data_IF_614177392044
#
_entry.id   IF_614177392044
#
_cell.length_a   1.000
_cell.length_b   1.000
_cell.length_c   1.000
_cell.angle_alpha   90.00
_cell.angle_beta   90.00
_cell.angle_gamma   90.00
#
_symmetry.space_group_name_H-M   'P 1'
#
loop_
_entity.id
_entity.type
_entity.pdbx_description
1 polymer ?
#
# COMPACT_ATOMS: atom_id res chain seq x y z
N UNK A 1 -7.82 -14.53 -22.71
CA UNK A 1 -8.28 -13.57 -22.42
C UNK A 1 -9.14 -14.05 -21.55
N UNK A 2 -9.31 -12.98 -20.42
CA UNK A 2 -10.86 -13.63 -19.82
C UNK A 2 -11.86 -12.79 -20.09
N UNK A 3 -12.85 -13.79 -19.97
CA UNK A 3 -14.35 -13.00 -20.73
C UNK A 3 -14.49 -12.47 -19.30
N UNK A 4 -14.83 -10.84 -20.03
CA UNK A 4 -15.39 -9.83 -19.35
C UNK A 4 -16.65 -9.94 -18.61
N UNK A 5 -16.75 -10.81 -17.53
CA UNK A 5 -18.34 -10.75 -16.97
C UNK A 5 -18.80 -9.53 -16.48
N UNK A 6 -20.00 -9.20 -17.34
CA UNK A 6 -20.67 -8.43 -17.27
C UNK A 6 -21.40 -8.72 -15.98
N UNK A 7 -22.03 -7.84 -15.06
CA UNK A 7 -22.57 -7.96 -14.03
C UNK A 7 -23.75 -7.00 -14.17
N UNK A 8 -25.20 -7.26 -14.00
CA UNK A 8 -26.39 -6.24 -13.63
C UNK A 8 -26.65 -5.86 -12.48
N UNK A 9 -26.52 -4.47 -11.50
CA UNK A 9 -26.57 -3.97 -10.45
C UNK A 9 -27.88 -3.83 -10.51
N UNK A 10 -29.24 -3.54 -9.88
CA UNK A 10 -30.22 -3.56 -8.99
C UNK A 10 -30.58 -2.69 -8.14
N UNK A 11 -30.89 -1.56 -8.03
CA UNK A 11 -31.42 -1.25 -6.79
C UNK A 11 -33.12 -1.03 -7.05
N UNK A 12 -33.43 -1.77 -5.63
CA UNK A 12 -34.86 -1.84 -5.66
C UNK A 12 -35.82 -0.96 -5.00
N UNK A 13 -35.11 -0.17 -4.18
CA UNK A 13 -35.68 0.70 -3.67
C UNK A 13 -35.85 1.95 -3.97
N UNK A 14 -35.22 2.90 -4.92
CA UNK A 14 -35.12 4.15 -5.46
C UNK A 14 -34.82 4.17 -6.94
N UNK A 15 -34.82 5.13 -7.53
CA UNK A 15 -34.37 5.79 -8.97
C UNK A 15 -32.82 6.51 -8.49
N UNK A 16 -31.88 5.71 -8.55
CA UNK A 16 -30.61 6.45 -7.98
C UNK A 16 -29.72 6.23 -9.36
N UNK A 17 -30.05 5.72 -10.53
CA UNK A 17 -28.59 5.47 -11.58
C UNK A 17 -29.29 6.77 -12.62
N UNK A 18 -28.51 7.23 -13.31
CA UNK A 18 -28.66 8.21 -14.55
C UNK A 18 -27.26 7.78 -15.60
N UNK A 19 -28.29 8.60 -16.60
CA UNK A 19 -27.26 8.00 -18.29
C UNK A 19 -25.60 8.73 -18.29
N UNK A 20 -25.44 9.51 -16.83
CA UNK A 20 -24.66 9.89 -16.40
C UNK A 20 -23.27 9.33 -15.46
N UNK A 21 -24.03 8.42 -14.70
CA UNK A 21 -22.90 7.12 -14.09
C UNK A 21 -22.39 6.50 -15.06
N UNK A 22 -22.09 6.34 -16.02
CA UNK A 22 -21.53 5.61 -17.20
C UNK A 22 -20.28 6.00 -16.49
N UNK A 23 -19.12 5.07 -16.62
CA UNK A 23 -18.12 5.43 -16.00
C UNK A 23 -17.25 5.38 -14.37
N UNK A 24 -18.84 5.15 -13.95
CA UNK A 24 -19.07 5.47 -12.35
C UNK A 24 -18.44 4.07 -11.97
N UNK A 25 -17.87 4.41 -10.40
CA UNK A 25 -17.23 2.82 -9.71
C UNK A 25 -18.14 2.80 -8.62
N UNK A 26 -18.98 2.22 -8.92
CA UNK A 26 -19.65 0.74 -7.46
C UNK A 26 -18.87 0.29 -6.96
N UNK A 27 -18.79 0.45 -5.58
CA UNK A 27 -18.14 -0.29 -4.66
C UNK A 27 -19.35 -0.86 -3.54
N UNK A 28 -19.57 -2.12 -3.69
CA UNK A 28 -20.28 -2.94 -2.93
C UNK A 28 -19.29 -4.48 -2.45
N UNK A 29 -19.95 -4.66 -1.29
CA UNK A 29 -19.63 -6.25 -0.88
C UNK A 29 -17.87 -6.12 -0.75
N UNK A 30 -17.36 -5.50 -0.85
CA UNK A 30 -15.84 -5.89 -0.63
C UNK A 30 -15.30 -6.01 -2.60
N UNK A 31 -16.41 -5.79 -2.92
CA UNK A 31 -16.18 -5.98 -4.78
C UNK A 31 -15.84 -4.33 -5.24
N UNK A 32 -15.61 -3.60 -6.60
CA UNK A 32 -15.55 -2.85 -7.11
C UNK A 32 -15.34 -3.05 -8.44
N UNK A 33 -16.66 -2.35 -8.59
CA UNK A 33 -17.44 -2.45 -10.78
C UNK A 33 -17.45 -1.25 -11.09
N UNK A 34 -17.32 -1.10 -12.70
CA UNK A 34 -17.41 0.04 -13.11
C UNK A 34 -18.45 -0.06 -14.29
N UNK A 35 -19.41 0.84 -14.11
CA UNK A 35 -20.72 1.30 -14.93
C UNK A 35 -20.48 1.11 -16.18
N UNK A 36 -20.76 0.54 -17.29
CA UNK A 36 -20.48 0.91 -18.64
C UNK A 36 -21.99 0.77 -19.31
N UNK A 37 -22.94 0.46 -18.86
CA UNK A 37 -24.13 0.91 -19.47
C UNK A 37 -25.35 1.43 -18.70
N UNK A 38 -25.88 2.07 -18.73
CA UNK A 38 -27.02 2.82 -18.04
C UNK A 38 -28.41 2.22 -19.02
N UNK A 39 -29.50 1.20 -17.68
CA UNK A 39 -30.72 0.78 -18.50
C UNK A 39 -31.46 1.57 -18.26
N UNK A 40 -32.21 1.44 -16.84
CA UNK A 40 -32.90 2.29 -16.21
C UNK A 40 -32.61 3.39 -15.04
N UNK A 41 -33.52 3.89 -14.36
CA UNK A 41 -32.90 4.63 -13.18
C UNK A 41 -32.58 3.49 -12.05
N UNK A 42 -33.11 2.41 -12.10
CA UNK A 42 -32.76 1.31 -11.05
C UNK A 42 -31.79 0.24 -11.37
N UNK A 43 -31.31 0.14 -12.49
CA UNK A 43 -30.39 -0.79 -12.93
C UNK A 43 -29.56 0.08 -14.08
N UNK A 44 -28.23 -0.56 -13.77
CA UNK A 44 -27.13 -0.60 -14.65
C UNK A 44 -26.41 -1.85 -14.92
N UNK A 45 -25.54 -2.15 -16.03
CA UNK A 45 -24.31 -3.41 -16.42
C UNK A 45 -23.65 -2.73 -16.18
N UNK A 46 -22.49 -3.40 -15.89
CA UNK A 46 -21.21 -2.93 -14.82
C UNK A 46 -20.31 -3.96 -15.19
N UNK A 47 -18.86 -3.76 -15.53
CA UNK A 47 -17.77 -4.49 -15.60
C UNK A 47 -17.33 -4.68 -13.74
N UNK A 48 -17.30 -5.85 -13.63
CA UNK A 48 -16.23 -6.10 -12.34
C UNK A 48 -14.81 -6.38 -12.53
N UNK A 49 -14.35 -5.03 -12.14
CA UNK A 49 -12.57 -4.96 -11.45
C UNK A 49 -12.35 -5.93 -10.33
N UNK A 50 -12.55 -5.80 -9.38
CA UNK A 50 -12.44 -6.62 -8.15
C UNK A 50 -14.21 -7.45 -8.08
N UNK A 51 -14.03 -8.66 -7.64
CA UNK A 51 -15.42 -9.78 -7.12
C UNK A 51 -15.69 -8.90 -6.27
N UNK A 52 -17.38 -9.43 -5.69
CA UNK A 52 -17.25 -8.81 -4.39
C UNK A 52 -17.44 -10.44 -3.54
N UNK A 53 -16.69 -10.20 -2.61
CA UNK A 53 -16.18 -11.02 -1.47
C UNK A 53 -16.67 -11.72 -0.30
N UNK A 54 -18.23 -10.34 0.01
CA UNK A 54 -19.21 -10.76 0.96
C UNK A 54 -19.97 -12.32 0.18
N UNK A 55 -20.53 -13.13 0.73
CA UNK A 55 -20.81 -14.19 0.97
C UNK A 55 -22.14 -14.62 1.71
N UNK A 56 -23.32 -15.09 1.49
CA UNK A 56 -23.83 -15.63 2.24
C UNK A 56 -23.67 -16.66 3.67
N UNK A 57 -24.05 -15.86 4.80
CA UNK A 57 -24.03 -17.05 5.61
C UNK A 57 -24.07 -18.77 5.61
N UNK A 58 -22.94 -19.21 5.73
CA UNK A 58 -23.41 -20.95 5.32
C UNK A 58 -24.02 -21.11 4.52
N UNK A 59 -23.84 -20.69 3.17
CA UNK A 59 -24.18 -20.68 1.88
C UNK A 59 -23.22 -22.12 0.93
N UNK A 60 -23.76 -23.12 1.17
CA UNK A 60 -22.30 -24.21 0.74
C UNK A 60 -21.80 -23.87 -0.94
N UNK A 61 -22.79 -22.87 -1.83
CA UNK A 61 -22.13 -22.71 -2.81
C UNK A 61 -21.09 -21.33 -3.10
N UNK A 62 -21.19 -20.86 -1.61
CA UNK A 62 -20.30 -19.51 -1.71
C UNK A 62 -21.21 -18.45 -2.57
N UNK A 63 -22.15 -18.16 -2.73
CA UNK A 63 -22.59 -17.62 -3.68
C UNK A 63 -22.43 -15.89 -3.22
N UNK A 64 -22.14 -15.22 -3.58
CA UNK A 64 -22.43 -13.63 -3.04
C UNK A 64 -23.46 -12.36 -2.45
N UNK A 65 -23.68 -12.36 -1.51
CA UNK A 65 -24.38 -11.85 -0.90
C UNK A 65 -25.33 -10.68 -2.19
N UNK A 66 -26.56 -10.67 -2.03
CA UNK A 66 -26.91 -9.57 -2.21
C UNK A 66 -26.96 -7.89 -1.74
N UNK A 67 -26.03 -6.66 -2.27
CA UNK A 67 -25.99 -5.53 -1.39
C UNK A 67 -26.97 -5.45 -0.85
N UNK A 68 -27.08 -4.79 0.16
CA UNK A 68 -27.81 -4.23 0.62
C UNK A 68 -28.19 -2.74 0.78
N UNK A 69 -29.00 -2.11 0.67
CA UNK A 69 -29.49 -0.63 0.89
C UNK A 69 -28.26 0.07 1.73
N UNK A 70 -27.95 0.68 0.71
CA UNK A 70 -26.56 1.39 2.46
C UNK A 70 -25.75 0.56 2.15
N UNK A 71 -25.19 -0.21 1.63
CA UNK A 71 -24.12 -1.18 1.92
C UNK A 71 -23.33 -0.76 0.97
N UNK A 72 -23.95 -0.12 -0.43
CA UNK A 72 -22.69 0.11 -1.38
C UNK A 72 -22.57 1.83 -1.65
N UNK A 73 -21.39 2.24 -2.29
CA UNK A 73 -21.15 3.53 -2.85
C UNK A 73 -21.16 3.35 -4.26
N UNK A 74 -21.37 4.86 -4.96
CA UNK A 74 -20.98 4.84 -6.12
C UNK A 74 -20.57 6.83 -6.47
N UNK A 75 -19.55 6.18 -7.06
CA UNK A 75 -18.48 7.65 -7.42
C UNK A 75 -17.81 7.78 -8.63
N UNK A 76 -17.82 8.81 -9.59
CA UNK A 76 -17.32 9.17 -10.30
C UNK A 76 -15.79 9.14 -9.98
N UNK A 77 -14.68 8.71 -10.75
CA UNK A 77 -13.29 8.36 -10.97
C UNK A 77 -12.86 10.49 -11.49
N UNK A 78 -12.24 10.76 -10.09
CA UNK A 78 -11.06 11.95 -10.73
C UNK A 78 -10.00 11.82 -10.75
N UNK A 79 -9.24 12.94 -11.42
CA UNK A 79 -7.77 13.00 -11.41
C UNK A 79 -7.41 14.14 -10.64
N UNK A 80 -8.52 14.93 -9.92
CA UNK A 80 -8.04 16.38 -9.27
C UNK A 80 -8.57 16.11 -7.77
N UNK A 81 -8.39 16.79 -7.10
CA UNK A 81 -8.59 16.62 -5.31
C UNK A 81 -8.24 18.32 -5.02
N UNK A 82 -9.56 18.65 -4.66
CA UNK A 82 -9.85 19.69 -4.25
C UNK A 82 -9.85 20.34 -2.57
N UNK A 83 -10.09 21.18 -2.58
CA UNK A 83 -10.47 21.52 -1.09
C UNK A 83 -9.27 21.53 0.26
N UNK A 84 -8.32 21.40 -0.40
CA UNK A 84 -6.84 21.25 0.15
C UNK A 84 -6.18 22.84 0.69
N UNK A 85 -7.02 24.16 0.70
CA UNK A 85 -6.69 25.01 0.66
C UNK A 85 -5.55 25.29 2.27
N UNK A 86 -5.97 24.41 3.30
CA UNK A 86 -5.36 24.48 4.62
C UNK A 86 -4.51 23.72 4.87
N UNK A 87 -4.02 23.15 3.53
CA UNK A 87 -2.65 22.43 3.13
C UNK A 87 -1.52 23.17 1.78
N UNK A 88 -2.42 24.39 1.69
CA UNK A 88 -1.78 24.97 0.83
C UNK A 88 -0.18 25.18 0.07
N UNK A 89 0.82 24.91 -0.61
CA UNK A 89 2.48 24.82 -0.22
C UNK A 89 3.03 24.08 0.25
N UNK A 90 1.83 22.76 0.83
CA UNK A 90 2.70 21.70 1.68
C UNK A 90 2.90 20.49 1.03
N UNK A 91 3.80 19.87 0.72
CA UNK A 91 4.08 18.25 0.63
C UNK A 91 2.95 17.38 1.06
N UNK A 92 2.57 16.44 0.50
CA UNK A 92 1.33 15.65 0.72
C UNK A 92 1.48 14.59 0.15
N UNK A 93 1.32 13.11 0.62
CA UNK A 93 1.24 11.88 -0.40
C UNK A 93 -0.21 11.37 0.05
N UNK A 94 -0.43 9.97 -0.48
CA UNK A 94 -1.63 9.73 0.24
C UNK A 94 -2.16 8.08 -0.58
N UNK A 95 -3.18 7.68 -0.65
CA UNK A 95 -3.59 6.84 -1.74
C UNK A 95 -4.62 6.84 -2.56
N UNK A 96 -4.90 6.30 -3.82
CA UNK A 96 -5.86 6.45 -4.86
C UNK A 96 -5.96 4.91 -4.83
N UNK A 97 -7.51 4.56 -4.94
CA UNK A 97 -8.16 3.37 -5.01
C UNK A 97 -7.05 2.25 -4.31
N UNK A 98 -6.45 2.67 -3.62
CA UNK A 98 -5.29 1.76 -2.55
C UNK A 98 -4.15 1.67 -3.76
N UNK A 99 -3.65 2.75 -4.26
CA UNK A 99 -2.67 2.74 -4.96
C UNK A 99 -1.84 3.75 -4.22
N UNK A 100 -0.59 3.85 -4.47
CA UNK A 100 0.25 5.06 -3.76
C UNK A 100 0.29 6.07 -4.48
N UNK A 101 0.00 7.56 -3.92
CA UNK A 101 0.24 8.89 -4.75
C UNK A 101 1.39 9.17 -4.58
N UNK A 102 2.50 9.24 -5.43
CA UNK A 102 3.80 9.78 -4.55
C UNK A 102 3.45 11.08 -3.79
N UNK A 103 4.63 11.71 -3.37
CA UNK A 103 4.72 13.14 -2.85
C UNK A 103 4.20 14.17 -4.15
N UNK A 104 3.29 15.00 -3.74
CA UNK A 104 3.03 16.22 -4.47
C UNK A 104 3.08 17.39 -3.43
N UNK A 105 3.07 18.67 -4.18
CA UNK A 105 2.33 19.85 -3.54
C UNK A 105 1.55 20.28 -3.51
N UNK A 106 0.75 20.33 -2.77
CA UNK A 106 -0.91 21.64 -3.06
C UNK A 106 -0.60 23.01 -4.01
N UNK A 107 -1.56 22.85 -4.64
CA UNK A 107 -1.49 24.39 -5.60
C UNK A 107 -2.69 24.97 -5.87
N UNK A 108 -2.87 26.20 -4.80
CA UNK A 108 -4.66 26.64 -5.53
C UNK A 108 -5.35 25.25 -4.62
N UNK A 109 -5.43 25.13 -3.44
CA UNK A 109 -6.09 24.04 -2.74
C UNK A 109 -6.61 22.88 -3.45
N UNK A 110 -5.94 22.53 -4.40
CA UNK A 110 -5.60 21.37 -4.94
C UNK A 110 -4.44 20.33 -5.32
N UNK A 111 -4.38 18.98 -5.60
CA UNK A 111 -3.57 18.39 -6.82
C UNK A 111 -3.88 17.63 -7.34
N UNK A 112 -3.20 17.11 -8.59
CA UNK A 112 -3.41 16.52 -9.91
C UNK A 112 -3.16 15.26 -9.34
N UNK A 113 -3.63 14.06 -9.82
CA UNK A 113 -2.84 12.43 -9.51
C UNK A 113 -2.80 12.10 -11.02
N UNK A 114 -1.99 10.98 -11.11
CA UNK A 114 -1.10 10.68 -12.22
C UNK A 114 -2.44 9.51 -12.70
N UNK A 115 -3.38 9.77 -12.73
CA UNK A 115 -4.81 8.75 -12.90
C UNK A 115 -5.94 8.93 -12.34
N UNK A 116 -6.69 8.94 -12.91
CA UNK A 116 -8.27 8.98 -12.24
C UNK A 116 -8.62 7.75 -11.47
N UNK A 117 -9.02 8.43 -9.95
CA UNK A 117 -9.32 7.39 -8.87
C UNK A 117 -10.76 7.84 -8.37
N UNK A 118 -11.68 6.80 -7.76
CA UNK A 118 -12.61 6.70 -7.47
C UNK A 118 -13.13 7.09 -5.81
N UNK A 119 -11.99 6.33 -4.48
CA UNK A 119 -11.88 6.49 -3.42
C UNK A 119 -9.92 7.29 -3.45
N UNK A 120 -10.11 8.72 -3.01
CA UNK A 120 -8.78 9.24 -2.80
C UNK A 120 -8.99 9.30 -1.38
N UNK A 121 -7.75 9.24 -0.60
CA UNK A 121 -7.12 9.73 0.95
C UNK A 121 -5.81 10.54 0.93
N UNK A 122 -5.66 11.83 0.90
CA UNK A 122 -4.64 12.42 1.20
C UNK A 122 -4.18 13.18 2.39
N UNK A 123 -3.12 13.43 2.94
CA UNK A 123 -2.19 13.81 3.94
C UNK A 123 -0.95 13.91 3.90
N UNK A 124 -0.58 14.63 5.51
CA UNK A 124 0.41 14.72 5.27
C UNK A 124 1.75 13.66 4.97
N UNK A 125 2.65 13.69 4.26
CA UNK A 125 3.57 12.39 4.62
C UNK A 125 3.96 12.36 5.76
N UNK A 126 4.35 11.14 6.24
CA UNK A 126 5.89 10.93 7.67
C UNK A 126 6.22 9.85 6.93
N UNK A 127 7.62 9.61 7.91
CA UNK A 127 7.94 8.13 7.55
C UNK A 127 8.23 7.58 9.16
N UNK A 128 7.99 6.36 9.12
CA UNK A 128 8.57 5.36 9.90
C UNK A 128 10.07 5.07 10.17
N UNK A 129 10.47 4.62 11.29
CA UNK A 129 12.12 4.50 10.93
C UNK A 129 11.98 3.90 12.40
N UNK A 130 12.54 3.11 12.11
CA UNK A 130 13.44 1.36 13.16
C UNK A 130 14.62 1.09 12.78
N UNK A 131 15.44 1.11 13.89
CA UNK A 131 16.74 0.65 13.63
C UNK A 131 16.94 -0.76 14.58
N UNK A 132 17.69 -1.73 14.84
CA UNK A 132 18.25 -2.57 15.50
C UNK A 132 18.82 -2.21 16.59
N UNK A 133 19.11 -2.57 17.70
CA UNK A 133 20.61 -2.20 18.38
C UNK A 133 21.38 -2.86 17.88
N UNK A 134 22.79 -3.29 18.10
CA UNK A 134 24.09 -3.83 17.28
C UNK A 134 23.47 -5.46 17.48
N UNK A 135 24.09 -6.23 16.23
CA UNK A 135 23.85 -7.48 16.73
C UNK A 135 24.69 -7.99 17.63
N UNK A 136 24.09 -9.17 17.66
CA UNK A 136 25.27 -9.87 18.58
C UNK A 136 24.74 -11.42 18.45
N UNK A 137 25.86 -12.28 18.41
CA UNK A 137 26.01 -13.79 18.38
C UNK A 137 25.58 -14.28 19.60
N UNK A 138 24.95 -16.07 19.46
CA UNK A 138 24.48 -16.46 20.88
C UNK A 138 25.93 -17.22 21.40
N UNK A 139 26.99 -16.91 20.53
CA UNK A 139 28.04 -18.27 20.80
C UNK A 139 29.09 -17.10 21.84
N UNK A 140 29.13 -15.82 21.64
CA UNK A 140 29.78 -15.07 22.48
C UNK A 140 29.47 -13.97 21.78
N UNK A 141 30.24 -12.86 22.56
CA UNK A 141 30.00 -11.30 21.60
C UNK A 141 31.38 -11.38 20.81
N UNK A 142 30.79 -11.05 19.80
CA UNK A 142 31.01 -10.01 18.35
C UNK A 142 31.70 -8.86 18.24
N UNK A 143 31.28 -8.21 19.64
CA UNK A 143 31.49 -6.49 19.85
C UNK A 143 33.04 -6.67 19.18
N UNK A 144 33.19 -5.33 18.67
CA UNK A 144 34.75 -5.22 18.17
C UNK A 144 35.27 -5.79 17.07
N UNK A 145 34.61 -6.61 16.45
CA UNK A 145 34.94 -7.47 15.31
C UNK A 145 34.33 -6.77 13.87
N UNK A 146 34.97 -6.79 13.02
CA UNK A 146 34.32 -6.19 11.58
C UNK A 146 33.12 -7.23 11.20
N UNK A 147 32.06 -6.64 11.17
CA UNK A 147 30.91 -7.40 10.80
C UNK A 147 30.35 -6.79 9.61
N UNK A 148 29.59 -7.78 8.49
CA UNK A 148 28.81 -7.15 7.84
C UNK A 148 27.28 -7.62 7.89
N UNK A 149 25.75 -7.07 7.79
CA UNK A 149 25.13 -8.11 7.58
C UNK A 149 24.78 -8.36 5.87
N UNK A 150 24.76 -9.16 5.39
CA UNK A 150 24.50 -10.00 4.26
C UNK A 150 23.21 -9.74 3.83
N UNK A 151 22.02 -10.30 4.44
CA UNK A 151 20.66 -10.75 3.81
C UNK A 151 20.02 -10.72 5.35
N UNK A 152 18.77 -10.20 5.11
CA UNK A 152 17.46 -10.37 6.46
C UNK A 152 16.12 -10.84 5.82
N UNK A 153 15.55 -12.19 6.95
CA UNK A 153 14.70 -12.18 6.67
C UNK A 153 13.86 -11.35 7.56
N UNK A 154 12.83 -10.87 6.83
CA UNK A 154 11.56 -9.71 7.79
C UNK A 154 10.30 -10.57 7.47
N UNK A 155 9.89 -11.24 9.05
CA UNK A 155 8.80 -10.91 8.93
C UNK A 155 7.23 -10.77 9.25
N UNK A 156 6.89 -10.30 8.75
CA UNK A 156 5.21 -9.38 8.26
C UNK A 156 3.76 -10.06 8.69
N UNK A 157 3.12 -9.27 9.08
CA UNK A 157 1.57 -9.62 8.58
C UNK A 157 0.86 -7.93 8.33
N UNK A 158 -0.01 -8.61 7.02
CA UNK A 158 -0.90 -7.73 6.70
C UNK A 158 -0.21 -6.56 5.92
N UNK A 159 1.37 -6.55 5.82
CA UNK A 159 2.02 -4.73 5.22
C UNK A 159 2.24 -5.54 3.76
N UNK A 160 3.11 -4.14 3.45
CA UNK A 160 3.10 -3.29 2.04
C UNK A 160 4.42 -2.55 2.26
N UNK A 161 5.16 -3.30 1.00
CA UNK A 161 6.13 -2.38 0.63
C UNK A 161 7.63 -1.51 2.07
N UNK A 162 7.72 -2.67 2.77
CA UNK A 162 9.20 -1.74 3.56
C UNK A 162 10.33 -1.80 2.66
N UNK A 163 10.89 -0.95 3.06
CA UNK A 163 12.25 -0.56 3.02
C UNK A 163 13.25 -1.30 4.29
N UNK A 164 13.95 -1.73 3.76
CA UNK A 164 15.11 -2.60 5.09
C UNK A 164 16.26 -2.09 4.45
N UNK A 165 17.49 -2.60 5.28
CA UNK A 165 18.77 -1.75 4.91
C UNK A 165 19.39 -2.13 6.35
N UNK A 166 20.79 -1.70 5.78
CA UNK A 166 22.10 -1.63 7.01
C UNK A 166 22.29 -0.12 7.29
N UNK A 167 21.84 1.24 7.05
CA UNK A 167 21.52 2.60 7.31
C UNK A 167 22.46 2.75 7.94
N UNK A 168 23.53 2.89 7.14
CA UNK A 168 25.43 2.95 7.69
C UNK A 168 25.83 3.85 6.89
N UNK A 169 25.29 5.35 7.38
CA UNK A 169 25.63 6.64 7.08
C UNK A 169 26.60 6.60 8.19
N UNK A 170 28.04 7.38 8.38
CA UNK A 170 28.93 7.39 9.28
C UNK A 170 28.04 8.40 10.33
N UNK A 171 27.59 7.96 11.08
CA UNK A 171 26.58 8.69 12.27
C UNK A 171 27.43 9.49 13.40
N UNK A 172 28.44 9.19 13.48
CA UNK A 172 29.59 10.10 13.50
C UNK A 172 29.53 11.50 13.36
N UNK A 173 29.08 11.96 11.93
CA UNK A 173 29.03 13.21 11.34
C UNK A 173 27.58 13.73 11.42
N UNK A 174 26.85 12.81 11.77
CA UNK A 174 24.96 12.81 11.65
C UNK A 174 24.35 13.93 13.05
N UNK A 175 24.23 14.80 13.36
CA UNK A 175 24.15 15.17 14.52
C UNK A 175 22.46 15.29 14.34
N UNK A 176 21.60 15.26 13.32
CA UNK A 176 20.40 15.33 12.92
C UNK A 176 19.32 14.57 12.43
N UNK A 177 19.16 13.54 12.81
CA UNK A 177 18.87 11.88 12.01
C UNK A 177 17.28 12.38 11.43
N UNK A 178 16.44 13.65 11.54
CA UNK A 178 15.29 13.87 11.14
C UNK A 178 15.46 14.52 9.66
N UNK A 179 16.61 15.08 9.11
CA UNK A 179 17.12 15.50 7.86
C UNK A 179 17.60 14.78 6.92
N UNK A 180 18.50 13.48 7.30
CA UNK A 180 19.34 12.89 6.50
C UNK A 180 18.35 11.82 5.81
N UNK A 181 18.12 11.59 4.52
CA UNK A 181 18.04 10.47 4.06
C UNK A 181 18.60 8.81 4.78
N UNK A 182 18.21 7.86 5.12
CA UNK A 182 18.48 6.91 5.51
C UNK A 182 19.17 6.13 4.00
N UNK A 183 20.37 5.85 4.38
CA UNK A 183 20.93 5.25 3.12
C UNK A 183 20.92 3.75 3.11
N UNK A 184 21.33 3.46 1.98
CA UNK A 184 21.67 1.95 1.45
C UNK A 184 20.24 0.77 1.97
N UNK A 185 18.95 1.72 2.03
CA UNK A 185 17.55 1.01 2.06
C UNK A 185 17.13 0.26 0.75
N UNK A 186 16.51 -0.65 0.83
CA UNK A 186 16.11 -1.71 -0.16
C UNK A 186 14.13 -1.53 0.06
N UNK A 187 14.18 -1.67 -0.84
CA UNK A 187 12.33 -1.38 -1.36
C UNK A 187 12.12 -2.73 -1.15
N UNK A 188 11.89 -3.85 -0.27
CA UNK A 188 10.82 -5.13 -0.25
C UNK A 188 9.50 -5.08 -1.43
N UNK A 189 9.78 -5.86 -2.36
CA UNK A 189 8.53 -5.68 -3.06
C UNK A 189 7.39 -6.64 -3.08
N UNK A 190 6.32 -6.26 -2.64
CA UNK A 190 5.43 -7.33 -2.31
C UNK A 190 4.49 -8.10 -3.70
N UNK A 191 4.99 -7.52 -4.62
CA UNK A 191 3.86 -7.57 -5.77
C UNK A 191 4.09 -8.88 -6.66
N UNK A 192 3.06 -10.01 -6.64
CA UNK A 192 2.53 -10.89 -7.69
C UNK A 192 2.99 -10.84 -8.80
N UNK A 193 3.11 -11.74 -9.33
CA UNK A 193 3.15 -12.16 -11.46
C UNK A 193 1.61 -11.96 -11.84
N UNK A 194 0.51 -12.18 -10.55
CA UNK A 194 -0.70 -12.40 -10.51
C UNK A 194 -1.35 -11.39 -10.00
N UNK A 195 -1.20 -10.10 -9.78
CA UNK A 195 -1.56 -8.76 -9.88
C UNK A 195 -2.33 -8.28 -11.08
N UNK A 196 -3.86 -8.16 -11.24
CA UNK A 196 -4.28 -7.52 -12.17
C UNK A 196 -3.22 -6.55 -11.91
N UNK A 197 -3.52 -5.45 -13.62
CA UNK A 197 -2.83 -4.22 -13.84
C UNK A 197 -3.89 -2.68 -13.15
N UNK A 198 -3.46 -1.90 -12.55
CA UNK A 198 -4.58 -0.82 -12.12
C UNK A 198 -5.32 -1.42 -10.47
N UNK A 199 -4.87 -2.16 -10.14
CA UNK A 199 -5.33 -3.08 -8.82
C UNK A 199 -3.81 -2.44 -8.05
N UNK A 200 -4.54 -2.22 -6.44
CA UNK A 200 -3.20 -1.90 -5.66
C UNK A 200 -3.02 -3.17 -5.03
N UNK A 201 -1.55 -3.05 -4.95
CA UNK A 201 -1.16 -4.62 -4.31
C UNK A 201 -1.06 -4.92 -2.70
N UNK A 202 -1.62 -6.47 -3.31
CA UNK A 202 -2.33 -6.94 -2.20
C UNK A 202 -1.95 -6.83 -0.57
N UNK A 203 -1.81 -6.72 0.49
CA UNK A 203 -1.03 -7.12 1.70
C UNK A 203 -0.90 -8.50 1.72
N UNK A 204 0.19 -8.28 2.36
CA UNK A 204 1.39 -9.80 2.83
C UNK A 204 1.25 -10.64 3.64
N UNK A 205 1.45 -11.10 4.34
CA UNK A 205 1.90 -11.96 5.38
C UNK A 205 2.66 -13.04 5.16
N UNK A 206 3.53 -13.12 5.97
CA UNK A 206 4.94 -14.47 5.37
C UNK A 206 6.32 -13.46 6.16
N UNK A 207 7.01 -14.45 5.21
CA UNK A 207 8.68 -13.81 5.58
C UNK A 207 9.05 -13.20 4.06
N UNK A 208 9.76 -11.88 4.23
CA UNK A 208 10.68 -11.78 2.94
C UNK A 208 12.04 -11.75 3.03
N UNK A 209 12.46 -12.50 2.44
CA UNK A 209 13.61 -12.33 2.36
C UNK A 209 14.92 -10.81 1.37
N UNK A 210 15.59 -10.29 1.70
CA UNK A 210 15.99 -9.52 0.79
C UNK A 210 17.63 -9.42 1.63
N UNK A 211 18.13 -9.05 0.21
CA UNK A 211 19.99 -8.88 0.56
C UNK A 211 20.19 -7.45 0.67
N UNK A 212 20.99 -7.65 1.63
CA UNK A 212 21.32 -5.92 2.29
C UNK A 212 23.16 -5.52 1.79
N UNK A 213 23.05 -4.60 1.33
CA UNK A 213 24.07 -3.87 0.83
C UNK A 213 24.62 -3.47 1.86
N UNK A 214 25.64 -3.52 2.32
CA UNK A 214 26.24 -3.04 3.58
C UNK A 214 27.59 -2.97 3.64
N UNK A 215 28.58 -2.43 4.19
CA UNK A 215 29.88 -2.46 4.03
C UNK A 215 30.14 -2.94 5.56
N UNK A 216 31.90 -3.47 5.56
CA UNK A 216 32.20 -3.74 7.14
C UNK A 216 32.39 -3.09 7.97
N UNK A 217 31.82 -2.95 9.07
CA UNK A 217 31.44 -1.97 9.97
C UNK A 217 31.57 -3.03 11.47
N UNK A 218 32.50 -2.24 12.59
CA UNK A 218 32.31 -2.86 14.00
C UNK A 218 31.20 -2.93 14.81
N UNK A 219 29.69 -2.24 14.09
CA UNK A 219 28.45 -2.00 14.88
C UNK A 219 27.26 -2.27 13.20
N UNK A 220 27.46 -3.87 13.06
CA UNK A 220 26.06 -4.43 12.57
C UNK A 220 24.81 -4.09 13.13
N UNK A 221 23.86 -3.38 12.35
CA UNK A 221 22.37 -3.11 12.82
C UNK A 221 21.26 -3.71 11.56
N UNK A 222 20.50 -3.77 12.11
CA UNK A 222 19.61 -3.60 10.79
C UNK A 222 18.48 -2.34 10.75
N UNK A 223 18.36 -1.85 9.75
CA UNK A 223 17.21 -0.82 9.98
C UNK A 223 15.77 -0.90 9.04
N UNK A 224 14.95 -0.24 9.30
CA UNK A 224 13.46 -0.67 8.38
C UNK A 224 12.80 0.85 8.64
N UNK A 225 12.52 1.62 7.27
CA UNK A 225 11.75 2.77 6.88
C UNK A 225 10.58 2.06 5.75
N UNK A 226 9.49 3.02 6.17
CA UNK A 226 8.31 3.13 5.85
C UNK A 226 7.54 4.27 4.93
N UNK A 227 8.23 5.46 4.82
CA UNK A 227 7.71 6.15 3.66
C UNK A 227 6.13 6.61 3.28
N UNK A 228 5.61 5.31 2.81
CA UNK A 228 3.99 5.33 2.50
C UNK A 228 3.45 5.23 3.25
N UNK A 229 2.47 5.68 3.12
CA UNK A 229 1.21 5.36 3.98
C UNK A 229 0.23 4.44 3.59
N UNK A 230 1.05 2.97 3.77
CA UNK A 230 0.75 1.56 3.90
C UNK A 230 0.63 1.16 5.17
N UNK A 231 -0.28 0.28 5.40
CA UNK A 231 -0.19 -0.65 6.84
C UNK A 231 1.21 -1.42 6.45
N UNK A 232 2.07 -1.22 7.84
CA UNK A 232 3.10 -1.84 7.91
C UNK A 232 2.87 -2.49 10.02
N UNK A 233 3.21 -4.16 10.01
CA UNK A 233 3.66 -4.62 10.61
C UNK A 233 4.45 -5.66 11.25
N UNK A 234 5.42 -5.37 11.83
CA UNK A 234 6.84 -6.32 11.69
C UNK A 234 6.85 -7.17 12.66
N UNK A 235 6.95 -8.47 12.53
CA UNK A 235 6.52 -9.24 14.09
C UNK A 235 7.91 -9.91 14.71
N UNK A 236 9.35 -10.05 13.36
CA UNK A 236 10.55 -10.50 14.05
C UNK A 236 11.38 -9.96 12.04
N UNK A 237 12.77 -10.27 13.24
CA UNK A 237 13.68 -9.82 12.11
C UNK A 237 15.00 -10.90 12.31
N UNK A 238 15.22 -11.87 11.05
CA UNK A 238 16.26 -12.82 11.14
C UNK A 238 17.56 -12.57 9.96
N UNK A 239 18.30 -11.61 10.90
CA UNK A 239 19.49 -11.09 10.14
C UNK A 239 20.74 -12.47 10.04
N UNK A 240 21.46 -12.59 8.71
CA UNK A 240 22.30 -12.85 8.65
C UNK A 240 23.65 -12.54 8.26
N UNK A 241 24.54 -12.40 9.59
CA UNK A 241 25.92 -11.82 9.35
C UNK A 241 26.95 -12.47 8.65
N UNK A 242 27.44 -11.72 8.79
CA UNK A 242 29.40 -12.31 8.56
C UNK A 242 29.97 -11.55 9.36
N UNK A 243 31.13 -12.40 9.93
CA UNK A 243 32.08 -11.78 10.64
C UNK A 243 33.56 -11.94 10.55
N UNK A 244 34.36 -10.74 9.98
CA UNK A 244 35.65 -10.47 9.98
C UNK A 244 36.57 -11.52 11.01
N UNK A 245 37.44 -12.06 11.14
CA UNK A 245 38.24 -12.52 11.72
C UNK A 245 39.42 -11.78 12.09
#
# INVERSE_FOLDING_TARGET
ASAASSFSVSSASASVFTSANVGDIIRAGGGVLEVVEYVTATRVIANVISPITATFPNDPNNMPLPVQSGAWTIATPTDTVSGLDHLEGMEVNGLADGGVIGVTTVVNGSITLPGEASKIVVGLPYTVQMQTLFLEAPQGSIQGNRQTPMDVVVRVQSSRAPEVGANQPDQAVQPNFATVPWADMTQIQTRSPNVTPGLPDPLYTGDFFTNISANWDNNAQIALQQRYPVPLNVLSFYPNLKVGQ
#
